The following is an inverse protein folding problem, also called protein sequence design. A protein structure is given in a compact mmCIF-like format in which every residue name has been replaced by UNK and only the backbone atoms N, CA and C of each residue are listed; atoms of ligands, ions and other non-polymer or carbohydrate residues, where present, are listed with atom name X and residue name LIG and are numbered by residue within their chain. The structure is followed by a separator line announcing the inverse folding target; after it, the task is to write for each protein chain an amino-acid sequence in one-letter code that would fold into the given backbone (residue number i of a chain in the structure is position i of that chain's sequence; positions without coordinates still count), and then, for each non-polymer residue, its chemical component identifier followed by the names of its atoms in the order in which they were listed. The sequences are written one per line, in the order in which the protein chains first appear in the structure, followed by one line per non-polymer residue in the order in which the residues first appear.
data_IF_878051434454
#
_entry.id   IF_878051434454
#
_cell.length_a   1.000
_cell.length_b   1.000
_cell.length_c   1.000
_cell.angle_alpha   90.00
_cell.angle_beta   90.00
_cell.angle_gamma   90.00
#
_symmetry.space_group_name_H-M   'P 1'
#
loop_
_entity.id
_entity.type
_entity.pdbx_description
1 polymer ?
#
# COMPACT_ATOMS: atom_id res chain seq x y z
N UNK A 1 12.59 11.34 -20.23
CA UNK A 1 12.15 11.73 -18.93
C UNK A 1 10.32 11.75 -19.29
N UNK A 2 9.96 10.90 -18.08
CA UNK A 2 8.13 10.92 -17.78
C UNK A 2 7.95 11.48 -16.52
N UNK A 3 6.62 12.32 -16.04
CA UNK A 3 6.17 12.41 -14.78
C UNK A 3 5.07 11.62 -15.00
N UNK A 4 4.50 11.27 -13.96
CA UNK A 4 2.98 11.29 -13.26
C UNK A 4 2.45 11.11 -12.43
N UNK A 5 1.20 11.64 -11.96
CA UNK A 5 0.37 11.65 -11.08
C UNK A 5 -0.05 9.87 -10.92
N UNK A 6 -0.38 9.42 -9.58
CA UNK A 6 -0.59 8.13 -9.90
C UNK A 6 -1.57 8.16 -8.10
N UNK A 7 -1.88 7.32 -7.97
CA UNK A 7 -2.65 7.06 -6.00
C UNK A 7 -4.03 7.49 -6.31
N UNK A 8 -4.34 8.28 -5.04
CA UNK A 8 -5.71 8.67 -4.18
C UNK A 8 -6.46 10.17 -5.52
N UNK A 9 -5.40 10.81 -6.07
CA UNK A 9 -5.50 12.05 -6.40
C UNK A 9 -6.16 11.26 -8.09
N UNK A 10 -5.64 10.54 -8.76
CA UNK A 10 -6.43 9.65 -9.61
C UNK A 10 -7.28 8.58 -9.71
N UNK A 11 -7.72 8.48 -8.57
CA UNK A 11 -8.69 7.54 -8.31
C UNK A 11 -9.91 8.75 -7.69
N UNK A 12 -9.75 9.80 -7.28
CA UNK A 12 -10.74 10.46 -6.36
C UNK A 12 -11.51 9.97 -5.18
N UNK A 13 -10.05 10.06 -4.94
CA UNK A 13 -9.97 9.29 -3.13
C UNK A 13 -9.50 10.58 -2.47
N UNK A 14 -9.25 11.49 -2.81
CA UNK A 14 -9.02 12.57 -2.44
C UNK A 14 -9.06 12.96 -0.95
N UNK A 15 -8.61 13.37 0.28
CA UNK A 15 -8.86 13.91 1.89
C UNK A 15 -7.46 14.74 2.01
N UNK A 16 -8.17 15.69 3.15
CA UNK A 16 -7.20 16.17 3.64
C UNK A 16 -5.56 15.69 4.56
N UNK A 17 -5.48 14.01 4.08
CA UNK A 17 -4.75 13.30 4.93
C UNK A 17 -3.90 12.42 3.38
N UNK A 18 -4.47 13.12 2.17
CA UNK A 18 -3.89 12.77 1.16
C UNK A 18 -2.82 12.86 0.78
N UNK A 19 -2.03 12.43 0.20
CA UNK A 19 -0.67 13.39 -0.98
C UNK A 19 -1.09 13.08 -2.32
N UNK A 20 0.08 13.97 -3.54
CA UNK A 20 0.25 13.91 -4.18
C UNK A 20 0.78 12.69 -4.50
N UNK A 21 1.01 11.08 -5.33
CA UNK A 21 1.60 10.30 -5.73
C UNK A 21 2.32 10.86 -6.84
N UNK A 22 3.29 11.06 -6.79
CA UNK A 22 4.13 11.49 -8.24
C UNK A 22 5.57 10.33 -8.68
N UNK A 23 6.23 10.07 -9.76
CA UNK A 23 6.32 9.22 -10.31
C UNK A 23 7.23 10.10 -11.30
N UNK A 24 8.58 9.55 -11.44
CA UNK A 24 9.29 10.42 -12.28
C UNK A 24 10.23 9.04 -12.98
N UNK A 25 9.86 8.97 -14.34
CA UNK A 25 11.08 8.04 -15.44
C UNK A 25 12.03 8.50 -15.82
N UNK A 26 13.29 8.31 -15.05
CA UNK A 26 14.69 8.47 -15.87
C UNK A 26 15.46 8.00 -15.70
N UNK A 27 16.36 7.96 -16.56
CA UNK A 27 17.64 7.05 -16.50
C UNK A 27 18.80 8.08 -15.93
N UNK A 28 19.71 7.31 -15.54
CA UNK A 28 20.60 7.56 -14.07
C UNK A 28 20.02 8.21 -13.24
N UNK A 29 20.80 9.49 -12.57
CA UNK A 29 20.28 10.30 -11.57
C UNK A 29 20.44 11.27 -11.88
N UNK A 30 18.99 12.38 -11.23
CA UNK A 30 18.74 13.88 -11.88
C UNK A 30 18.14 14.39 -10.85
N UNK A 31 18.77 15.38 -10.43
CA UNK A 31 18.75 15.86 -9.44
C UNK A 31 17.68 17.00 -9.26
N UNK A 32 16.89 17.36 -10.18
CA UNK A 32 15.40 18.06 -10.04
C UNK A 32 14.31 17.02 -9.35
N UNK A 33 14.58 15.49 -9.28
CA UNK A 33 13.35 14.81 -8.33
C UNK A 33 14.13 14.10 -7.07
N UNK A 34 13.77 15.01 -6.35
CA UNK A 34 13.37 14.58 -4.81
C UNK A 34 13.21 13.16 -4.17
N UNK A 35 13.71 11.95 -4.39
CA UNK A 35 13.23 10.50 -4.12
C UNK A 35 12.19 10.70 -2.59
N UNK A 36 11.98 12.06 -1.96
CA UNK A 36 11.49 11.73 -1.05
C UNK A 36 9.81 12.30 -1.37
N UNK A 37 9.68 13.31 -2.34
CA UNK A 37 8.62 13.46 -3.37
C UNK A 37 8.02 12.70 -4.46
N UNK A 38 8.87 11.93 -4.79
CA UNK A 38 9.23 11.40 -6.30
C UNK A 38 9.42 9.63 -5.82
N UNK A 39 8.33 9.00 -6.43
CA UNK A 39 8.68 6.96 -6.81
C UNK A 39 9.96 7.60 -8.14
N UNK A 40 10.96 7.07 -7.85
CA UNK A 40 11.91 7.59 -8.89
C UNK A 40 12.31 6.14 -9.85
N UNK A 41 12.05 5.47 -11.07
CA UNK A 41 12.70 4.51 -11.72
C UNK A 41 13.04 4.75 -12.86
N UNK A 42 14.21 4.26 -13.32
CA UNK A 42 14.87 3.71 -14.95
C UNK A 42 13.58 2.85 -15.61
N UNK A 43 13.68 3.23 -16.74
CA UNK A 43 12.84 2.84 -17.79
C UNK A 43 13.09 1.16 -18.01
N UNK A 44 13.83 0.81 -18.05
CA UNK A 44 14.20 -0.77 -17.67
C UNK A 44 13.85 -1.11 -15.97
N UNK A 45 14.23 -1.03 -15.42
CA UNK A 45 13.39 -1.25 -13.78
C UNK A 45 11.69 -1.13 -13.81
N UNK A 46 11.55 -0.22 -14.71
CA UNK A 46 9.81 0.09 -14.46
C UNK A 46 9.30 -1.13 -15.34
N UNK A 47 10.01 -1.48 -16.78
CA UNK A 47 9.65 -2.34 -18.00
C UNK A 47 9.69 -3.96 -16.83
N UNK A 48 10.94 -3.70 -16.04
CA UNK A 48 10.73 -5.23 -15.29
C UNK A 48 9.89 -5.39 -14.54
N UNK A 49 9.28 -4.41 -13.88
CA UNK A 49 8.15 -4.51 -13.17
C UNK A 49 6.90 -5.20 -14.21
N UNK A 50 6.70 -4.47 -15.30
CA UNK A 50 5.67 -5.32 -15.87
C UNK A 50 5.91 -6.29 -16.58
N UNK A 51 7.53 -7.17 -17.23
CA UNK A 51 7.45 -8.38 -17.50
C UNK A 51 7.01 -9.08 -15.73
N UNK A 52 7.67 -8.61 -14.43
CA UNK A 52 7.32 -9.61 -13.41
C UNK A 52 5.95 -9.70 -12.82
N UNK A 53 4.61 -8.78 -13.87
CA UNK A 53 3.37 -8.80 -13.20
C UNK A 53 3.25 -8.12 -11.78
N UNK A 54 4.56 -7.65 -11.22
CA UNK A 54 3.88 -7.06 -9.87
C UNK A 54 3.08 -5.86 -9.56
N UNK A 55 2.67 -5.77 -8.19
CA UNK A 55 1.11 -5.26 -7.81
C UNK A 55 1.39 -3.75 -8.26
N UNK A 56 2.75 -3.25 -8.29
CA UNK A 56 3.18 -1.78 -8.80
C UNK A 56 3.10 -1.57 -9.42
N UNK A 57 3.18 -2.32 -10.83
CA UNK A 57 2.98 -2.26 -12.05
C UNK A 57 1.17 -2.31 -12.10
N UNK A 58 1.02 -3.19 -11.79
CA UNK A 58 -0.86 -3.17 -11.60
C UNK A 58 -1.46 -1.73 -11.72
N UNK A 59 -0.84 -1.68 -10.31
CA UNK A 59 -1.34 0.17 -9.80
C UNK A 59 -1.24 1.26 -10.85
N UNK A 60 -0.08 1.23 -11.58
CA UNK A 60 0.37 2.39 -11.92
C UNK A 60 -0.12 2.19 -14.02
N UNK A 61 -0.28 1.15 -14.15
CA UNK A 61 -0.87 0.75 -15.34
C UNK A 61 -2.88 0.72 -15.33
N UNK A 62 -3.18 0.79 -13.66
CA UNK A 62 -4.89 1.06 -13.57
C UNK A 62 -5.12 2.58 -13.45
N UNK A 63 -4.28 3.31 -12.65
CA UNK A 63 -5.13 4.61 -12.81
C UNK A 63 -3.86 5.93 -13.38
N UNK A 64 -2.47 5.53 -13.42
CA UNK A 64 -1.68 6.56 -13.33
C UNK A 64 -1.76 7.45 -14.71
N UNK A 65 -1.70 8.85 -14.37
CA UNK A 65 -2.17 10.02 -15.00
C UNK A 65 -0.97 10.33 -15.69
N UNK A 66 -0.62 10.66 -16.70
CA UNK A 66 0.33 11.30 -17.26
C UNK A 66 0.61 13.15 -17.15
N UNK A 67 1.40 13.59 -16.63
CA UNK A 67 2.05 15.44 -16.76
C UNK A 67 2.74 15.74 -17.56
N UNK A 68 3.66 14.64 -17.60
CA UNK A 68 4.84 15.18 -18.53
C UNK A 68 5.56 14.20 -19.36
N UNK A 69 5.77 13.95 -20.86
CA UNK A 69 6.41 13.35 -21.15
C UNK A 69 7.66 14.07 -22.36
N UNK A 70 8.81 13.96 -21.98
CA UNK A 70 9.89 14.64 -22.97
C UNK A 70 10.25 14.69 -24.49
N UNK A 71 9.16 13.31 -25.19
CA UNK A 71 9.30 13.12 -26.32
C UNK A 71 7.63 12.71 -27.05
N UNK A 72 6.57 13.35 -25.94
CA UNK A 72 5.48 13.62 -26.41
C UNK A 72 4.74 12.48 -26.33
N UNK A 73 4.83 11.46 -25.91
CA UNK A 73 4.86 9.56 -26.07
C UNK A 73 4.42 9.33 -24.45
N UNK A 74 3.56 8.46 -24.21
CA UNK A 74 3.11 8.00 -22.54
C UNK A 74 3.46 6.80 -22.96
N UNK A 75 4.78 6.57 -22.34
CA UNK A 75 5.60 5.57 -21.72
C UNK A 75 4.82 3.95 -21.13
N UNK A 76 3.91 4.72 -20.12
CA UNK A 76 3.01 3.78 -19.22
C UNK A 76 2.18 2.66 -20.19
N UNK A 77 1.55 4.01 -21.18
CA UNK A 77 0.55 3.23 -22.14
C UNK A 77 0.82 2.21 -22.99
N UNK A 78 1.92 3.28 -23.90
CA UNK A 78 2.92 1.67 -24.78
C UNK A 78 3.25 0.56 -23.96
N UNK A 79 3.42 0.78 -22.71
CA UNK A 79 3.76 -0.79 -21.85
C UNK A 79 2.64 -1.49 -22.08
N UNK A 80 1.41 -1.23 -22.09
CA UNK A 80 -0.12 -1.70 -21.91
C UNK A 80 -0.29 -2.06 -20.47
N UNK A 81 -1.10 -3.58 -20.46
CA UNK A 81 -1.08 -4.18 -19.55
C UNK A 81 -0.15 -5.10 -19.06
N UNK A 82 0.27 -5.33 -17.81
CA UNK A 82 1.40 -5.87 -16.72
C UNK A 82 1.36 -7.74 -17.18
N UNK A 83 2.26 -8.28 -17.14
CA UNK A 83 1.75 -9.80 -16.84
C UNK A 83 1.16 -10.48 -15.94
N UNK A 84 0.68 -11.27 -15.66
CA UNK A 84 -0.25 -11.61 -14.95
C UNK A 84 0.34 -11.79 -13.57
N UNK A 85 -0.07 -11.32 -12.58
CA UNK A 85 0.34 -11.35 -11.22
C UNK A 85 0.02 -12.63 -10.51
N UNK A 86 1.42 -13.46 -10.07
CA UNK A 86 1.89 -15.04 -9.78
C UNK A 86 1.93 -14.81 -8.38
N UNK A 87 2.82 -14.07 -7.27
CA UNK A 87 3.05 -14.28 -6.70
C UNK A 87 2.12 -13.73 -5.08
N UNK A 88 1.28 -14.19 -5.64
CA UNK A 88 -0.42 -14.09 -4.77
C UNK A 88 -0.25 -14.18 -3.47
N UNK A 89 -0.03 -15.73 -3.35
CA UNK A 89 0.28 -16.90 -1.95
C UNK A 89 1.39 -16.45 -1.27
N UNK A 90 2.47 -15.82 -1.86
CA UNK A 90 4.32 -15.11 -1.34
C UNK A 90 3.80 -13.76 -0.84
N UNK A 91 3.40 -13.29 -1.32
CA UNK A 91 3.24 -11.31 -0.87
C UNK A 91 2.26 -11.70 0.11
N UNK A 92 0.83 -12.44 -0.05
CA UNK A 92 0.00 -12.16 1.22
C UNK A 92 1.11 -13.24 2.79
N UNK A 93 1.85 -13.75 2.39
CA UNK A 93 2.49 -14.50 3.37
C UNK A 93 3.49 -13.69 3.81
N UNK A 94 4.23 -12.75 3.10
CA UNK A 94 5.07 -11.80 3.37
C UNK A 94 4.64 -10.44 4.64
N UNK A 95 3.11 -10.23 4.13
CA UNK A 95 2.49 -9.31 4.76
C UNK A 95 1.64 -9.37 6.03
N UNK A 96 1.74 -11.07 6.17
CA UNK A 96 1.00 -11.86 7.51
C UNK A 96 2.29 -11.49 7.93
N UNK A 97 3.27 -12.14 8.10
CA UNK A 97 4.31 -11.52 8.83
C UNK A 97 4.70 -10.55 9.63
N UNK A 98 4.86 -9.68 8.48
CA UNK A 98 4.53 -8.48 9.02
C UNK A 98 4.06 -7.97 9.69
N UNK A 99 2.62 -8.49 10.11
CA UNK A 99 1.67 -7.65 10.68
C UNK A 99 1.91 -8.56 11.99
N UNK A 100 2.42 -10.25 12.10
CA UNK A 100 2.67 -10.67 13.69
C UNK A 100 3.81 -10.36 14.03
N UNK A 101 4.72 -10.45 13.55
CA UNK A 101 6.22 -9.32 13.68
C UNK A 101 5.74 -7.89 14.57
N UNK A 102 4.44 -7.10 14.17
CA UNK A 102 4.09 -6.03 14.88
C UNK A 102 3.15 -5.99 15.94
N UNK A 103 2.93 -7.41 15.98
CA UNK A 103 1.80 -7.64 17.25
C UNK A 103 2.68 -7.71 18.25
N UNK A 104 3.35 -9.00 18.01
CA UNK A 104 4.86 -9.36 18.82
C UNK A 104 5.88 -8.55 19.71
N UNK A 105 5.86 -7.55 19.10
CA UNK A 105 6.53 -5.94 19.50
C UNK A 105 5.52 -5.22 20.28
N UNK A 106 4.17 -5.19 19.84
CA UNK A 106 3.46 -4.74 20.90
C UNK A 106 2.95 -4.83 22.25
N UNK A 107 2.69 -6.63 22.02
CA UNK A 107 2.78 -7.73 22.68
C UNK A 107 4.56 -7.51 24.00
N UNK A 108 5.39 -7.70 23.27
CA UNK A 108 6.53 -7.64 24.81
C UNK A 108 6.91 -6.14 24.60
N UNK A 109 6.19 -4.86 24.29
CA UNK A 109 6.88 -3.59 25.33
C UNK A 109 7.69 -2.66 23.83
N UNK A 110 6.67 -2.35 22.82
CA UNK A 110 7.84 -2.20 22.04
C UNK A 110 8.10 -0.35 22.14
N UNK A 111 9.20 -0.46 22.01
CA UNK A 111 9.51 1.20 22.05
C UNK A 111 8.82 2.37 21.14
N UNK A 112 8.22 2.10 19.67
CA UNK A 112 7.20 2.85 19.21
C UNK A 112 6.20 2.41 19.21
N UNK A 113 5.01 2.46 19.36
CA UNK A 113 3.88 1.69 19.26
C UNK A 113 3.65 2.29 18.04
N UNK A 114 3.30 3.80 17.23
CA UNK A 114 3.14 4.22 16.14
C UNK A 114 3.37 3.74 15.24
N UNK A 115 5.32 3.07 14.80
CA UNK A 115 5.67 2.37 14.32
C UNK A 115 5.11 1.19 14.06
N UNK A 116 4.99 0.15 14.88
CA UNK A 116 4.01 -0.68 14.92
C UNK A 116 2.92 -0.73 14.31
N UNK A 117 1.42 -0.01 15.10
CA UNK A 117 0.22 0.30 14.14
C UNK A 117 0.49 0.46 13.42
N UNK A 118 1.15 1.19 12.21
CA UNK A 118 1.83 1.94 10.99
C UNK A 118 2.18 0.71 10.34
N UNK A 119 2.69 -0.59 10.91
CA UNK A 119 3.02 -1.75 10.06
C UNK A 119 2.07 -2.70 9.59
N UNK A 120 1.13 -2.81 11.18
CA UNK A 120 -0.03 -3.25 10.59
C UNK A 120 -0.68 -3.31 9.81
N UNK A 121 -0.83 -1.35 9.44
CA UNK A 121 -1.86 -0.57 8.41
C UNK A 121 -1.08 -0.94 7.26
N UNK A 122 0.17 -1.20 7.16
CA UNK A 122 0.87 -1.42 5.33
C UNK A 122 0.34 -2.76 5.41
N UNK A 123 0.65 -4.08 6.41
CA UNK A 123 0.34 -4.84 6.05
C UNK A 123 -0.95 -5.23 6.03
N UNK A 124 -2.05 -4.94 6.63
CA UNK A 124 -3.67 -5.79 6.10
C UNK A 124 -3.57 -4.57 4.81
N UNK A 125 -3.49 -3.72 4.28
CA UNK A 125 -4.02 -2.56 3.12
C UNK A 125 -3.01 -3.75 2.86
N UNK A 126 -2.05 -4.14 1.96
CA UNK A 126 -1.33 -4.68 0.87
C UNK A 126 -1.59 -6.02 1.02
N UNK A 127 -1.68 -6.65 2.09
CA UNK A 127 -2.46 -8.00 2.44
C UNK A 127 -3.57 -8.15 1.40
N UNK A 128 -4.50 -7.47 1.59
CA UNK A 128 -5.86 -6.99 0.95
C UNK A 128 -5.53 -6.56 -0.52
N UNK A 129 -5.05 -5.63 -1.12
CA UNK A 129 -4.91 -5.55 -2.45
C UNK A 129 -3.75 -6.91 -3.37
N UNK A 130 -3.05 -7.22 -3.22
CA UNK A 130 -2.62 -8.89 -3.33
C UNK A 130 -3.31 -9.64 -3.22
N UNK A 131 -4.32 -9.95 -2.38
CA UNK A 131 -5.34 -10.86 -2.32
C UNK A 131 -6.52 -10.70 -3.54
N UNK A 132 -7.11 -9.68 -3.78
CA UNK A 132 -7.72 -9.00 -4.55
C UNK A 132 -7.18 -8.79 -6.16
N UNK A 133 -6.14 -8.50 -6.37
CA UNK A 133 -5.34 -8.51 -7.30
C UNK A 133 -5.10 -10.02 -7.81
N UNK A 134 -4.65 -11.01 -7.08
CA UNK A 134 -4.05 -12.15 -7.80
C UNK A 134 -5.26 -13.21 -7.71
N UNK A 135 -6.23 -13.02 -6.13
CA UNK A 135 -7.08 -14.24 -6.49
C UNK A 135 -8.46 -13.75 -7.30
N UNK A 136 -9.02 -12.68 -6.76
CA UNK A 136 -10.35 -11.87 -7.35
C UNK A 136 -9.85 -11.34 -9.05
N UNK A 137 -8.96 -10.79 -9.12
CA UNK A 137 -8.63 -10.14 -10.42
C UNK A 137 -9.14 -8.91 -10.24
N UNK A 138 -9.66 -8.23 -8.78
CA UNK A 138 -9.61 -7.09 -8.56
C UNK A 138 -8.28 -6.20 -8.80
N UNK A 139 -8.50 -5.17 -9.28
CA UNK A 139 -7.82 -4.03 -9.42
C UNK A 139 -7.64 -2.85 -8.00
N UNK A 140 -7.80 -3.22 -7.02
CA UNK A 140 -7.97 -2.11 -5.99
C UNK A 140 -6.62 -2.11 -4.89
N UNK A 141 -6.57 -0.71 -5.50
CA UNK A 141 -4.90 0.15 -4.74
C UNK A 141 -5.41 1.01 -3.64
N UNK A 142 -6.61 1.12 -3.59
CA UNK A 142 -6.93 2.11 -2.86
C UNK A 142 -6.17 1.78 -0.88
N UNK A 143 -6.23 2.59 0.06
CA UNK A 143 -5.82 2.61 0.96
C UNK A 143 -7.05 2.23 2.35
N UNK A 144 -8.03 1.80 1.62
CA UNK A 144 -9.21 1.47 2.57
C UNK A 144 -9.19 0.08 1.75
N UNK A 145 -8.61 -0.87 1.10
CA UNK A 145 -8.52 -1.92 0.47
C UNK A 145 -9.22 -3.04 1.34
N UNK A 146 -8.67 -3.38 2.61
CA UNK A 146 -9.13 -4.28 3.62
C UNK A 146 -10.58 -4.18 3.94
N UNK A 147 -11.06 -2.58 3.64
CA UNK A 147 -12.94 -2.60 4.02
C UNK A 147 -13.66 -2.72 2.46
N UNK A 148 -12.96 -3.11 1.32
CA UNK A 148 -13.32 -2.86 0.19
C UNK A 148 -13.32 -4.48 -0.30
N UNK A 149 -13.50 -5.60 0.84
CA UNK A 149 -13.26 -7.14 0.02
C UNK A 149 -14.61 -7.43 0.30
N UNK A 150 -16.08 -6.93 0.21
CA UNK A 150 -17.36 -7.41 0.10
C UNK A 150 -17.45 -8.10 1.57
N UNK A 151 -17.81 -9.39 1.40
CA UNK A 151 -17.74 -10.53 2.21
C UNK A 151 -16.64 -11.02 3.09
N UNK A 152 -15.37 -10.40 2.44
CA UNK A 152 -14.01 -11.02 2.93
C UNK A 152 -13.39 -9.63 3.44
N UNK A 153 -14.28 -8.57 3.42
CA UNK A 153 -13.59 -7.48 4.45
C UNK A 153 -13.45 -7.75 5.75
N UNK A 154 -12.46 -7.22 5.88
CA UNK A 154 -11.99 -7.03 7.57
C UNK A 154 -13.00 -6.24 8.44
N UNK A 155 -13.18 -7.18 9.53
CA UNK A 155 -14.36 -7.12 10.46
C UNK A 155 -13.59 -6.00 11.71
N UNK A 156 -12.96 -4.96 11.88
CA UNK A 156 -13.20 -4.00 13.04
C UNK A 156 -13.59 -3.22 13.05
N UNK A 157 -13.67 -2.26 14.32
CA UNK A 157 -14.01 -0.97 14.87
C UNK A 157 -13.77 0.21 13.42
N UNK A 158 -14.35 1.12 13.44
CA UNK A 158 -13.74 1.95 12.30
C UNK A 158 -12.63 2.79 13.31
N UNK A 159 -13.24 3.12 14.53
CA UNK A 159 -12.20 3.52 15.51
C UNK A 159 -10.87 2.73 15.66
N UNK A 160 -10.50 1.30 15.37
CA UNK A 160 -8.92 0.77 14.93
C UNK A 160 -8.64 0.80 13.84
N UNK A 161 -9.53 1.21 12.75
CA UNK A 161 -9.04 1.07 11.36
C UNK A 161 -8.70 3.03 11.56
N UNK A 162 -9.02 3.98 11.75
CA UNK A 162 -8.44 5.41 11.89
C UNK A 162 -7.65 5.37 12.60
N UNK A 163 -7.21 4.41 13.85
CA UNK A 163 -5.92 4.45 14.27
C UNK A 163 -4.96 4.08 13.69
N UNK A 164 -5.08 2.93 12.58
CA UNK A 164 -4.50 2.42 12.17
C UNK A 164 -3.74 3.43 10.90
N UNK A 165 -4.89 3.81 10.72
CA UNK A 165 -4.43 4.78 9.41
C UNK A 165 -3.73 6.00 9.98
N UNK A 166 -4.06 7.12 11.01
CA UNK A 166 -3.95 7.69 11.76
C UNK A 166 -2.18 7.69 11.89
N UNK A 167 -1.87 6.44 12.42
CA UNK A 167 -0.08 5.64 13.13
C UNK A 167 0.20 6.03 11.41
N UNK A 168 0.17 5.41 10.44
CA UNK A 168 0.87 5.38 9.25
C UNK A 168 1.31 6.72 9.12
N UNK A 169 0.32 7.95 9.25
CA UNK A 169 0.42 9.14 8.77
C UNK A 169 1.82 9.69 9.29
N UNK A 170 1.44 9.49 10.79
CA UNK A 170 2.21 10.02 12.00
C UNK A 170 3.41 9.31 12.02
N UNK A 171 3.72 8.21 11.27
CA UNK A 171 5.32 7.12 11.28
C UNK A 171 6.14 7.73 10.30
N UNK A 172 5.50 8.38 8.91
CA UNK A 172 5.77 8.88 7.84
C UNK A 172 6.14 10.24 8.01
N UNK A 173 5.31 10.67 8.31
CA UNK A 173 5.15 12.60 8.10
C UNK A 173 5.62 13.19 9.66
N UNK A 174 5.08 12.69 10.97
CA UNK A 174 5.50 13.49 11.88
C UNK A 174 4.06 14.46 12.47
N UNK A 175 3.16 14.04 11.17
CA UNK A 175 2.27 14.41 11.38
C UNK A 175 0.59 13.78 12.24
N UNK A 176 -0.13 14.64 13.56
CA UNK A 176 -1.19 13.96 14.14
C UNK A 176 -0.78 14.10 15.62
N UNK A 177 -1.96 13.55 16.47
CA UNK A 177 -1.32 13.41 17.60
C UNK A 177 -0.99 11.97 18.43
N UNK A 178 0.30 11.75 19.05
CA UNK A 178 0.98 10.81 19.46
C UNK A 178 0.24 9.77 20.18
N UNK A 179 0.35 8.65 20.03
CA UNK A 179 -0.52 7.76 20.18
C UNK A 179 -0.08 7.17 21.74
N UNK A 180 -0.73 6.85 22.42
CA UNK A 180 -0.46 6.36 24.01
C UNK A 180 -0.99 4.67 24.15
N UNK A 181 -0.71 4.07 24.87
CA UNK A 181 -1.32 2.77 25.17
C UNK A 181 -2.47 2.71 25.64
N UNK A 182 -2.80 3.50 26.46
CA UNK A 182 -4.28 3.61 26.62
C UNK A 182 -5.39 3.76 25.65
N UNK A 183 -4.85 4.05 24.31
CA UNK A 183 -5.73 4.89 23.16
C UNK A 183 -5.83 3.48 22.42
N UNK A 184 -4.60 2.47 22.56
CA UNK A 184 -5.27 1.13 22.04
C UNK A 184 -5.79 -0.07 22.69
N UNK A 185 -6.16 -0.04 23.95
CA UNK A 185 -6.66 -0.64 24.84
C UNK A 185 -7.91 -1.72 24.44
N UNK A 186 -9.17 -0.70 23.54
CA UNK A 186 -9.94 -0.48 23.15
C UNK A 186 -10.21 -1.22 22.10
N UNK A 187 -8.93 -1.43 21.40
CA UNK A 187 -8.51 -2.19 19.78
C UNK A 187 -7.75 -3.06 19.71
N UNK A 188 -7.65 -3.77 21.29
CA UNK A 188 -6.38 -4.72 21.40
C UNK A 188 -7.62 -6.12 20.31
N UNK A 189 -8.93 -6.57 21.10
CA UNK A 189 -9.43 -7.45 20.37
C UNK A 189 -9.19 -7.22 18.77
N UNK A 190 -9.85 -5.93 18.71
CA UNK A 190 -10.25 -5.95 17.07
C UNK A 190 -8.27 -6.19 16.04
N UNK A 191 -7.20 -5.84 16.94
CA UNK A 191 -5.95 -5.91 16.44
C UNK A 191 -5.44 -7.82 16.38
N UNK A 192 -6.38 -8.43 17.33
CA UNK A 192 -5.93 -9.67 17.60
C UNK A 192 -6.55 -10.55 16.16
N UNK A 193 -7.82 -10.24 16.44
CA UNK A 193 -8.74 -10.66 14.96
C UNK A 193 -8.33 -10.64 13.77
N UNK A 194 -7.51 -9.55 13.50
CA UNK A 194 -7.13 -9.56 12.00
C UNK A 194 -6.32 -10.67 11.50
N UNK A 195 -5.36 -11.48 12.45
CA UNK A 195 -4.93 -12.59 12.76
C UNK A 195 -5.46 -13.59 11.54
N UNK A 196 -6.81 -13.74 12.47
CA UNK A 196 -8.13 -15.06 11.99
C UNK A 196 -8.83 -14.47 10.30
N UNK A 197 -8.84 -13.13 10.10
CA UNK A 197 -8.96 -12.77 8.52
C UNK A 197 -8.02 -13.15 7.79
N UNK A 198 -6.93 -12.62 8.27
CA UNK A 198 -5.59 -12.87 7.29
C UNK A 198 -5.66 -14.08 7.34
N UNK A 199 -5.50 -15.17 8.41
CA UNK A 199 -5.18 -16.81 8.12
C UNK A 199 -5.60 -17.45 7.30
N UNK A 200 -7.16 -17.06 7.66
CA UNK A 200 -8.81 -17.54 6.45
C UNK A 200 -8.00 -17.31 5.19
N UNK A 201 -7.70 -16.04 4.61
CA UNK A 201 -7.61 -15.56 3.58
C UNK A 201 -6.97 -16.41 2.64
N UNK A 202 -5.00 -16.32 3.37
CA UNK A 202 -4.29 -17.56 3.38
C UNK A 202 -4.53 -18.79 2.70
N UNK A 203 -5.55 -19.44 3.52
CA UNK A 203 -5.83 -20.77 2.92
C UNK A 203 -6.23 -20.74 1.38
N UNK A 204 -7.23 -19.81 1.09
CA UNK A 204 -8.15 -19.78 -0.28
C UNK A 204 -6.72 -19.24 -1.37
N UNK A 205 -5.27 -18.72 -1.11
CA UNK A 205 -4.34 -18.73 -2.01
C UNK A 205 -2.99 -20.08 -2.12
#
# INVERSE_FOLDING_TARGET
MHIYAFGSICRGEIDSQSDIDLLAIVDGTDDRFDPVIYSIYSYKRLAGLWEEGNPFAWHLASEAKIIFASNGEDFIEQLGLPTAYRTCKEDCRKFYNLYCTAIESISSGSCSLVFELSNIFLAIRNFATCFLLGKEKIKNFSRRSALQMNEKSIIISPATFELLERSRILSIRGSGTIIKYDDIKSSLEDLYSIKTWMTGLLEEV
#
